data_IF_211090617648
#
_entry.id   IF_211090617648
#
_cell.length_a   1.000
_cell.length_b   1.000
_cell.length_c   1.000
_cell.angle_alpha   90.00
_cell.angle_beta   90.00
_cell.angle_gamma   90.00
#
_symmetry.space_group_name_H-M   'P 1'
#
loop_
_entity.id
_entity.type
_entity.pdbx_description
1 polymer ?
#
# COMPACT_ATOMS: atom_id res chain seq x y z
N UNK A 1 -32.43 27.10 -7.93
CA UNK A 1 -31.17 26.46 -8.73
C UNK A 1 -30.05 26.13 -8.00
N UNK A 2 -30.25 25.78 -6.63
CA UNK A 2 -29.02 25.64 -5.64
C UNK A 2 -28.34 24.39 -6.31
N UNK A 3 -27.61 24.81 -7.21
CA UNK A 3 -26.05 23.72 -7.34
C UNK A 3 -25.91 23.20 -6.45
N UNK A 4 -25.68 22.00 -5.58
CA UNK A 4 -24.62 21.24 -4.94
C UNK A 4 -23.12 21.28 -6.06
N UNK A 5 -22.82 21.77 -5.38
CA UNK A 5 -21.18 22.02 -5.72
C UNK A 5 -20.02 20.93 -4.81
N UNK A 6 -20.11 19.95 -5.38
CA UNK A 6 -19.39 18.97 -4.89
C UNK A 6 -17.85 19.43 -5.57
N UNK A 7 -17.14 20.04 -4.46
CA UNK A 7 -15.63 20.30 -4.70
C UNK A 7 -15.22 18.81 -4.49
N UNK A 8 -14.38 18.88 -5.45
CA UNK A 8 -13.54 17.06 -5.25
C UNK A 8 -12.80 17.99 -3.71
N UNK A 9 -12.34 17.29 -3.11
CA UNK A 9 -11.26 17.28 -1.72
C UNK A 9 -9.98 17.99 -2.55
N UNK A 10 -9.35 19.21 -2.36
CA UNK A 10 -8.18 19.42 -2.72
C UNK A 10 -7.45 17.96 -2.92
N UNK A 11 -6.47 17.90 -4.45
CA UNK A 11 -5.87 17.18 -4.72
C UNK A 11 -4.30 17.53 -4.29
N UNK A 12 -4.13 17.56 -2.41
CA UNK A 12 -2.87 17.79 -2.12
C UNK A 12 -1.96 16.33 -2.95
N UNK A 13 -0.83 17.63 -3.55
CA UNK A 13 -0.21 16.56 -4.39
C UNK A 13 0.49 15.51 -3.88
N UNK A 14 0.63 15.03 -2.63
CA UNK A 14 0.59 13.55 -2.17
C UNK A 14 0.56 12.43 -3.39
N UNK A 15 1.41 11.89 -3.84
CA UNK A 15 1.39 10.52 -4.90
C UNK A 15 0.10 9.26 -4.50
N UNK A 16 -1.20 9.71 -5.03
CA UNK A 16 -1.59 8.31 -4.54
C UNK A 16 -1.25 7.31 -4.38
N UNK A 17 -1.39 6.69 -3.15
CA UNK A 17 -0.74 5.89 -2.17
C UNK A 17 -1.66 4.23 -2.87
N UNK A 18 -0.73 3.77 -3.33
CA UNK A 18 -1.78 2.47 -4.58
C UNK A 18 -2.22 1.69 -3.46
N UNK A 19 -3.38 1.81 -3.30
CA UNK A 19 -4.29 0.91 -2.68
C UNK A 19 -4.30 -0.77 -2.92
N UNK A 20 -3.42 -1.51 -1.69
CA UNK A 20 -3.85 -2.78 -1.86
C UNK A 20 -4.90 -3.37 -1.67
N UNK A 21 -5.44 -5.00 -2.27
CA UNK A 21 -6.35 -6.12 -1.95
C UNK A 21 -5.62 -7.09 -1.45
N UNK A 22 -6.50 -7.40 -0.55
CA UNK A 22 -6.58 -9.24 -0.07
C UNK A 22 -7.05 -9.90 -0.65
N UNK A 23 -6.50 -11.10 -1.69
CA UNK A 23 -7.43 -11.86 -2.49
C UNK A 23 -7.85 -12.71 -1.63
N UNK A 24 -8.07 -13.15 -0.44
CA UNK A 24 -7.84 -13.90 0.75
C UNK A 24 -9.61 -13.48 1.12
N UNK A 25 -9.11 -12.60 1.72
CA UNK A 25 -10.28 -12.15 2.96
C UNK A 25 -10.46 -11.00 2.88
N UNK A 26 -10.52 -9.93 0.99
CA UNK A 26 -11.24 -9.04 0.70
C UNK A 26 -10.49 -7.23 1.28
N UNK A 27 -9.98 -8.02 2.50
CA UNK A 27 -9.32 -6.61 3.29
C UNK A 27 -8.71 -5.76 2.29
N UNK A 28 -8.98 -4.29 2.01
CA UNK A 28 -8.05 -3.03 1.35
C UNK A 28 -7.99 -1.99 2.33
N UNK A 29 -6.65 -1.46 1.84
CA UNK A 29 -5.60 -0.80 2.86
C UNK A 29 -5.09 0.02 2.14
N UNK A 30 -4.51 1.45 2.22
CA UNK A 30 -3.40 1.69 1.61
C UNK A 30 -2.09 1.32 1.41
N UNK A 31 -1.07 1.17 0.39
CA UNK A 31 0.02 0.19 0.59
C UNK A 31 1.20 0.72 1.85
N UNK A 32 0.80 2.14 2.46
CA UNK A 32 1.46 2.22 3.88
C UNK A 32 0.14 2.51 4.96
N UNK A 33 -0.47 1.69 4.93
CA UNK A 33 -1.56 1.61 5.56
C UNK A 33 -1.52 0.39 6.59
N UNK A 34 -2.03 -0.38 6.96
CA UNK A 34 -2.57 -1.26 8.05
C UNK A 34 -2.16 -2.69 7.44
N UNK A 35 -1.21 -2.42 6.23
CA UNK A 35 -0.05 -4.04 5.75
C UNK A 35 0.84 -4.13 7.16
N UNK A 36 0.64 -5.53 7.02
CA UNK A 36 2.31 -5.63 7.94
C UNK A 36 2.94 -5.82 7.24
N UNK A 37 4.08 -4.86 7.08
CA UNK A 37 5.20 -4.74 6.24
C UNK A 37 6.69 -5.48 6.83
N UNK A 38 7.09 -6.75 6.83
CA UNK A 38 7.89 -7.39 6.93
C UNK A 38 9.20 -6.80 6.08
N UNK A 39 10.33 -6.31 6.83
CA UNK A 39 11.69 -5.97 6.40
C UNK A 39 12.68 -7.27 6.02
N UNK A 40 13.29 -8.25 5.05
CA UNK A 40 14.06 -9.27 4.94
C UNK A 40 15.02 -9.03 4.37
N UNK A 41 16.03 -9.03 4.75
CA UNK A 41 17.66 -8.88 3.77
C UNK A 41 18.03 -10.46 3.24
N UNK A 42 17.66 -10.66 1.92
CA UNK A 42 18.13 -11.61 1.32
C UNK A 42 19.16 -11.50 -0.14
N UNK A 43 20.37 -12.06 0.29
CA UNK A 43 21.25 -12.13 -0.99
C UNK A 43 21.67 -10.50 -0.94
N UNK A 44 21.84 -9.35 0.16
CA UNK A 44 22.45 -8.49 0.27
C UNK A 44 21.23 -7.69 -0.34
N UNK A 45 20.08 -7.71 -0.91
CA UNK A 45 18.92 -7.31 -1.33
C UNK A 45 17.87 -7.04 -0.55
N UNK A 46 17.76 -5.72 -0.09
CA UNK A 46 16.53 -5.67 1.45
C UNK A 46 15.03 -5.67 0.23
N UNK A 47 13.86 -6.46 1.22
CA UNK A 47 12.66 -6.63 0.58
C UNK A 47 11.85 -6.81 1.46
N UNK A 48 10.70 -6.13 1.46
CA UNK A 48 9.19 -5.32 2.02
C UNK A 48 8.75 -6.62 1.20
N UNK A 49 8.05 -7.13 2.57
CA UNK A 49 7.17 -8.72 2.34
C UNK A 49 5.47 -7.73 3.16
N UNK A 50 4.44 -7.64 2.66
CA UNK A 50 3.46 -6.76 2.49
C UNK A 50 2.46 -8.02 2.71
N UNK A 51 2.08 -8.45 4.39
CA UNK A 51 1.00 -9.14 4.62
C UNK A 51 0.16 -9.09 4.80
N UNK A 52 -1.09 -9.54 5.08
CA UNK A 52 -2.45 -9.00 5.57
C UNK A 52 -3.01 -9.61 7.03
N UNK A 53 -3.37 -8.05 7.16
CA UNK A 53 -2.93 -7.96 9.21
C UNK A 53 -4.51 -9.21 9.23
N UNK A 54 -5.30 -9.26 8.74
CA UNK A 54 -6.44 -10.06 8.98
C UNK A 54 -6.35 -11.58 8.90
N UNK A 55 -5.79 -12.00 7.84
CA UNK A 55 -5.68 -13.30 7.25
C UNK A 55 -4.08 -13.68 7.66
N UNK A 56 -2.89 -12.83 7.43
CA UNK A 56 -1.84 -12.84 7.01
C UNK A 56 -1.02 -13.41 6.00
N UNK A 57 -2.16 -13.71 5.14
CA UNK A 57 -1.59 -13.84 3.69
C UNK A 57 -0.78 -12.79 2.92
N UNK A 58 -0.04 -13.22 2.47
CA UNK A 58 1.19 -12.40 1.84
C UNK A 58 0.87 -12.08 0.57
N UNK A 59 0.73 -10.53 0.89
CA UNK A 59 -0.50 -9.82 -0.82
C UNK A 59 1.11 -9.56 -1.81
N UNK A 60 2.11 -9.24 -1.63
CA UNK A 60 3.10 -8.98 -2.68
C UNK A 60 4.67 -8.76 -1.72
N UNK A 61 5.82 -9.02 -2.59
CA UNK A 61 6.97 -9.02 -2.05
C UNK A 61 7.89 -8.52 -3.05
N UNK A 62 8.07 -6.65 -2.47
CA UNK A 62 8.87 -6.29 -3.27
C UNK A 62 10.14 -6.25 -2.55
N UNK A 63 11.32 -5.49 -3.40
CA UNK A 63 12.59 -4.94 -3.52
C UNK A 63 12.50 -3.85 -2.50
N UNK A 64 12.67 -3.63 -1.00
CA UNK A 64 12.45 -2.92 -0.47
C UNK A 64 13.19 -1.30 -0.74
N UNK A 65 14.28 -1.41 -1.72
CA UNK A 65 14.86 0.17 -2.26
C UNK A 65 14.74 -0.50 -3.94
N UNK A 66 14.46 -0.36 -4.52
CA UNK A 66 15.02 0.27 -6.14
C UNK A 66 14.93 2.28 -5.42
N UNK A 67 15.69 2.67 -4.83
CA UNK A 67 16.29 3.70 -4.67
C UNK A 67 17.49 3.74 -4.83
N UNK A 68 18.05 3.33 -5.80
CA UNK A 68 19.24 3.58 -6.44
C UNK A 68 19.45 4.59 -7.23
N UNK A 69 19.88 6.02 -7.24
CA UNK A 69 20.10 6.80 -8.25
C UNK A 69 19.66 7.88 -7.96
#
# INVERSE_FOLDING_TARGET
>A
MTRSERRPPPDDGTPRKATLYCPDCGHESAIDGDWRVEHTTVDDRDRAVYSCPACGTVITRRPARLALA
#
